data_IF_980073371223
#
_entry.id   IF_980073371223
#
_cell.length_a   1.000
_cell.length_b   1.000
_cell.length_c   1.000
_cell.angle_alpha   90.00
_cell.angle_beta   90.00
_cell.angle_gamma   90.00
#
_symmetry.space_group_name_H-M   'P 1'
#
loop_
_entity.id
_entity.type
_entity.pdbx_description
1 polymer ?
#
# COMPACT_ATOMS: atom_id res chain seq x y z
N UNK A 1 -4.74 7.20 12.15
CA UNK A 1 -3.11 6.98 11.75
C UNK A 1 -3.06 8.88 11.46
N UNK A 2 -2.18 9.21 12.50
CA UNK A 2 -1.45 10.17 12.12
C UNK A 2 -0.72 10.92 10.38
N UNK A 3 -0.79 11.54 10.05
CA UNK A 3 -0.64 12.40 8.98
C UNK A 3 0.95 12.12 8.37
N UNK A 4 1.69 12.43 9.17
CA UNK A 4 3.28 11.79 9.17
C UNK A 4 3.72 10.44 9.13
N UNK A 5 2.71 9.86 10.03
CA UNK A 5 2.98 8.10 10.30
C UNK A 5 2.49 7.23 8.64
N UNK A 6 1.65 8.02 8.13
CA UNK A 6 0.77 7.48 7.03
C UNK A 6 1.94 8.04 5.83
N UNK A 7 2.45 8.98 5.61
CA UNK A 7 3.36 9.42 4.57
C UNK A 7 4.81 8.79 4.53
N UNK A 8 5.16 7.94 6.33
CA UNK A 8 6.28 7.11 5.88
C UNK A 8 5.91 6.24 5.48
N UNK A 9 4.90 5.66 5.88
CA UNK A 9 4.64 4.51 5.12
C UNK A 9 4.53 4.05 3.50
N UNK A 10 3.43 5.10 3.02
CA UNK A 10 3.90 5.29 1.61
C UNK A 10 5.14 5.89 1.56
N UNK A 11 5.80 6.02 1.66
CA UNK A 11 7.44 6.32 1.38
C UNK A 11 8.27 5.18 1.53
N UNK A 12 8.02 4.56 2.32
CA UNK A 12 8.60 3.10 2.78
C UNK A 12 8.60 1.77 1.54
N UNK A 13 6.56 2.08 1.38
CA UNK A 13 5.86 1.38 0.36
C UNK A 13 6.62 1.37 -0.96
N UNK A 14 6.71 2.62 -1.27
CA UNK A 14 7.82 3.08 -2.54
C UNK A 14 9.02 2.63 -2.84
N UNK A 15 9.83 2.94 -1.30
CA UNK A 15 11.35 2.64 -1.44
C UNK A 15 11.25 0.90 -1.67
N UNK A 16 10.40 0.08 -0.79
CA UNK A 16 10.61 -1.49 -0.91
C UNK A 16 10.24 -1.66 -2.35
N UNK A 17 8.74 -1.20 -3.52
CA UNK A 17 8.70 -1.51 -4.75
C UNK A 17 9.92 -1.16 -5.44
N UNK A 18 10.80 -0.08 -5.09
CA UNK A 18 11.92 0.00 -5.86
C UNK A 18 13.22 -0.79 -5.52
N UNK A 19 13.40 -1.41 -4.50
CA UNK A 19 14.38 -2.32 -4.19
C UNK A 19 13.75 -3.91 -4.73
N UNK A 20 12.45 -4.26 -5.30
CA UNK A 20 11.68 -5.37 -5.31
C UNK A 20 12.40 -5.40 -7.00
N UNK A 21 12.19 -4.09 -7.48
CA UNK A 21 12.38 -3.85 -8.93
C UNK A 21 14.01 -4.30 -9.06
N UNK A 22 15.08 -3.75 -8.24
CA UNK A 22 16.33 -3.61 -8.37
C UNK A 22 16.30 -5.46 -8.50
N UNK A 23 15.89 -6.01 -7.45
CA UNK A 23 16.11 -7.70 -7.52
C UNK A 23 15.95 -8.44 -8.82
N UNK A 24 14.49 -7.74 -9.60
CA UNK A 24 14.73 -8.52 -10.90
C UNK A 24 15.57 -8.17 -11.82
N UNK A 25 16.17 -7.23 -12.07
CA UNK A 25 17.35 -6.69 -12.74
C UNK A 25 18.71 -7.12 -12.20
N UNK A 26 19.24 -7.55 -11.38
CA UNK A 26 20.16 -8.55 -10.76
C UNK A 26 20.49 -9.63 -11.41
N UNK A 27 21.58 -9.73 -11.55
CA UNK A 27 22.79 -10.96 -12.38
C UNK A 27 22.01 -11.88 -11.63
N UNK A 28 21.41 -12.66 -12.52
CA UNK A 28 21.63 -14.44 -11.91
C UNK A 28 22.31 -15.16 -10.94
N UNK A 29 21.89 -15.96 -9.48
CA UNK A 29 22.94 -15.59 -8.89
C UNK A 29 23.94 -17.41 -9.73
N UNK A 30 24.69 -17.35 -8.96
CA UNK A 30 26.14 -17.96 -9.48
C UNK A 30 26.14 -19.77 -8.94
N UNK A 31 25.41 -19.28 -7.34
CA UNK A 31 25.10 -21.00 -7.03
C UNK A 31 23.43 -21.18 -6.36
N UNK A 32 23.31 -22.10 -5.86
CA UNK A 32 22.20 -22.36 -5.14
C UNK A 32 21.80 -21.52 -4.04
N UNK A 33 23.50 -21.59 -3.25
CA UNK A 33 23.06 -20.74 -2.08
C UNK A 33 22.91 -19.48 -2.22
N UNK A 34 23.51 -18.77 -3.18
CA UNK A 34 23.13 -17.64 -3.50
C UNK A 34 21.73 -17.24 -4.04
N UNK A 35 20.86 -18.24 -4.43
CA UNK A 35 19.85 -18.27 -4.89
C UNK A 35 18.84 -18.39 -3.70
N UNK A 36 19.25 -19.23 -2.99
CA UNK A 36 18.52 -19.31 -1.39
C UNK A 36 18.46 -17.75 -0.73
N UNK A 37 19.44 -16.98 -0.67
CA UNK A 37 19.75 -15.62 0.07
C UNK A 37 19.05 -14.99 -0.67
N UNK A 38 19.23 -14.34 -2.13
CA UNK A 38 18.28 -13.77 -2.81
C UNK A 38 16.81 -13.52 -2.72
N UNK A 39 16.14 -14.87 -2.86
CA UNK A 39 14.92 -15.29 -2.61
C UNK A 39 14.60 -15.15 -1.23
N UNK A 40 14.80 -15.59 -0.11
CA UNK A 40 14.53 -14.91 1.13
C UNK A 40 14.31 -13.37 1.16
N UNK A 41 15.71 -13.36 1.10
CA UNK A 41 15.95 -10.99 0.74
C UNK A 41 14.28 -10.65 0.10
N UNK A 42 14.14 -11.52 -1.36
CA UNK A 42 13.11 -10.65 -1.80
C UNK A 42 11.42 -10.95 -1.63
N UNK A 43 11.19 -12.53 -0.25
CA UNK A 43 10.35 -12.37 0.07
C UNK A 43 9.82 -11.69 1.33
N UNK A 44 11.21 -11.57 1.83
CA UNK A 44 11.14 -10.01 3.20
C UNK A 44 10.43 -9.19 2.55
N UNK A 45 10.81 -8.80 1.71
CA UNK A 45 10.47 -7.44 0.78
C UNK A 45 9.15 -7.26 0.81
N UNK A 46 8.88 -8.57 -0.12
CA UNK A 46 7.60 -8.32 -0.67
C UNK A 46 6.26 -8.51 0.57
N UNK A 47 6.35 -9.31 1.64
CA UNK A 47 5.70 -9.58 3.21
C UNK A 47 5.59 -8.16 3.87
N UNK A 48 6.85 -7.70 4.02
CA UNK A 48 6.74 -6.28 4.64
C UNK A 48 6.00 -4.80 3.42
N UNK A 49 6.24 -5.12 2.10
CA UNK A 49 4.99 -4.40 1.67
C UNK A 49 3.70 -4.98 1.20
N UNK A 50 3.25 -5.93 1.92
CA UNK A 50 2.07 -6.25 1.77
C UNK A 50 1.32 -5.88 3.19
N UNK A 51 1.96 -5.83 4.41
CA UNK A 51 1.70 -5.85 6.07
C UNK A 51 1.27 -4.03 5.39
N UNK A 52 2.25 -3.15 5.07
CA UNK A 52 2.24 -2.06 4.63
C UNK A 52 0.95 -1.54 4.01
N UNK A 53 0.66 -2.24 2.92
CA UNK A 53 -0.44 -1.77 1.82
C UNK A 53 -1.65 -2.24 2.83
N UNK A 54 -2.28 -3.52 3.61
CA UNK A 54 -2.79 -3.73 4.53
C UNK A 54 -3.03 -2.60 5.18
N UNK A 55 -2.53 -2.05 6.25
CA UNK A 55 -2.15 -0.84 6.97
C UNK A 55 -3.07 0.03 6.06
N UNK A 56 -2.75 0.47 5.41
CA UNK A 56 -2.97 1.76 4.26
C UNK A 56 -4.15 1.37 3.49
N UNK A 57 -4.64 0.16 3.46
CA UNK A 57 -5.88 -0.35 3.00
C UNK A 57 -7.27 0.26 3.97
N UNK A 58 -6.80 -0.55 5.31
CA UNK A 58 -8.07 -0.44 6.43
C UNK A 58 -8.08 1.04 6.74
N UNK A 59 -6.57 1.97 6.34
CA UNK A 59 -7.14 3.39 7.47
C UNK A 59 -7.64 4.09 6.24
N UNK A 60 -7.46 3.72 5.11
CA UNK A 60 -8.54 3.70 4.18
C UNK A 60 -10.30 3.84 3.92
N UNK A 61 -10.08 2.85 4.20
CA UNK A 61 -12.14 2.04 4.65
C UNK A 61 -12.60 2.65 5.15
N UNK A 62 -11.57 2.82 6.92
CA UNK A 62 -12.01 3.68 7.83
C UNK A 62 -12.06 4.96 7.43
N UNK A 63 -11.36 5.92 6.51
CA UNK A 63 -11.52 7.28 6.38
C UNK A 63 -12.77 7.76 5.14
N UNK A 64 -13.24 6.17 4.37
CA UNK A 64 -14.53 6.21 3.42
C UNK A 64 -15.69 6.14 4.40
N UNK A 65 -16.01 4.88 5.31
CA UNK A 65 -16.64 4.45 5.97
C UNK A 65 -17.44 6.56 7.33
N UNK A 66 -16.21 7.07 7.47
CA UNK A 66 -16.51 8.09 8.73
C UNK A 66 -17.09 9.09 7.51
N UNK A 67 -16.61 9.23 6.07
CA UNK A 67 -16.95 10.24 5.30
C UNK A 67 -18.62 9.56 4.80
N UNK A 68 -18.55 8.19 4.78
CA UNK A 68 -20.32 8.15 4.07
C UNK A 68 -20.95 8.53 5.08
N UNK A 69 -20.59 8.43 6.57
CA UNK A 69 -21.56 7.97 7.94
C UNK A 69 -21.62 9.98 8.30
N UNK A 70 -20.70 10.50 7.85
CA UNK A 70 -20.71 12.31 7.56
C UNK A 70 -22.00 12.64 6.94
N UNK A 71 -21.91 11.95 5.51
CA UNK A 71 -22.83 12.80 4.46
C UNK A 71 -23.88 12.62 4.77
N UNK A 72 -24.19 10.90 5.24
CA UNK A 72 -25.92 10.44 5.85
C UNK A 72 -26.14 11.00 6.85
N UNK A 73 -25.61 11.31 7.75
CA UNK A 73 -25.47 12.34 8.85
C UNK A 73 -26.12 14.00 8.60
N UNK A 74 -25.12 14.53 7.73
CA UNK A 74 -25.62 16.06 6.93
C UNK A 74 -26.55 16.14 6.18
N UNK A 75 -27.48 14.72 5.43
CA UNK A 75 -28.36 15.23 5.03
C UNK A 75 -28.50 16.02 3.54
N UNK A 76 -27.51 16.51 3.21
CA UNK A 76 -27.68 17.01 2.23
C UNK A 76 -28.25 16.23 1.00
N UNK A 77 -29.42 16.72 0.09
CA UNK A 77 -30.15 15.77 -1.03
C UNK A 77 -29.27 16.42 -2.25
N UNK A 78 -28.18 15.25 -2.07
CA UNK A 78 -27.01 14.86 -3.47
C UNK A 78 -28.74 15.14 -4.79
N UNK A 79 -29.55 16.04 -4.75
CA UNK A 79 -30.46 16.10 -5.70
C UNK A 79 -29.84 16.77 -6.89
N UNK A 80 -30.02 15.74 -8.31
CA UNK A 80 -29.71 16.27 -9.50
C UNK A 80 -28.42 17.30 -10.40
N UNK A 81 -28.36 15.21 -10.77
CA UNK A 81 -28.14 15.42 -12.17
C UNK A 81 -29.29 14.97 -12.74
N UNK A 82 -29.53 16.08 -13.27
CA UNK A 82 -30.70 16.31 -14.31
C UNK A 82 -30.74 15.45 -15.50
N UNK A 83 -31.52 14.33 -15.69
CA UNK A 83 -31.79 13.49 -17.36
C UNK A 83 -33.11 14.29 -17.60
N UNK A 84 -32.48 15.32 -18.88
CA UNK A 84 -33.96 16.02 -19.35
C UNK A 84 -33.31 15.28 -21.23
#
# INVERSE_FOLDING_TARGET
>A
MEKERKLELIQRSLGIRHKLKVHESMKLADSHEEVAVMMLAKWELEDELHAIEQLLAEVRHENVDFKVNQIAKENIPLVNKKKK
#
